data_IF_650506547244
#
_entry.id   IF_650506547244
#
_cell.length_a   1.000
_cell.length_b   1.000
_cell.length_c   1.000
_cell.angle_alpha   90.00
_cell.angle_beta   90.00
_cell.angle_gamma   90.00
#
_symmetry.space_group_name_H-M   'P 1'
#
loop_
_entity.id
_entity.type
_entity.pdbx_description
1 polymer ?
#
# COMPACT_ATOMS: atom_id res chain seq x y z
N UNK A 1 20.25 9.39 -19.10
CA UNK A 1 19.71 7.62 -19.25
C UNK A 1 18.31 8.26 -18.66
N UNK A 2 17.42 7.91 -19.29
CA UNK A 2 15.97 8.17 -19.76
C UNK A 2 15.28 6.78 -19.37
N UNK A 3 14.66 6.72 -17.90
CA UNK A 3 13.83 5.66 -17.70
C UNK A 3 11.91 6.16 -17.54
N UNK A 4 11.44 4.95 -18.08
CA UNK A 4 9.97 5.07 -18.07
C UNK A 4 9.62 4.24 -16.90
N UNK A 5 8.71 4.51 -15.82
CA UNK A 5 8.29 3.98 -14.89
C UNK A 5 6.52 4.08 -15.13
N UNK A 6 5.96 2.36 -14.85
CA UNK A 6 4.21 3.10 -14.91
C UNK A 6 3.57 2.15 -13.38
N UNK A 7 2.69 2.05 -13.37
CA UNK A 7 1.39 1.57 -12.61
C UNK A 7 -0.01 1.17 -13.32
N UNK A 8 0.08 0.27 -13.94
CA UNK A 8 -1.11 -0.63 -13.96
C UNK A 8 -2.03 -1.08 -13.78
N UNK A 9 -2.38 -1.46 -12.48
CA UNK A 9 -3.31 -1.78 -11.53
C UNK A 9 -4.68 -1.03 -11.15
N UNK A 10 -4.31 -0.03 -9.73
CA UNK A 10 -5.59 0.76 -9.48
C UNK A 10 -4.47 1.95 -9.45
N UNK A 11 -5.11 3.01 -9.67
CA UNK A 11 -4.36 4.36 -9.96
C UNK A 11 -3.36 4.56 -10.67
N UNK A 12 -3.61 3.63 -11.99
CA UNK A 12 -2.82 3.62 -12.90
C UNK A 12 -1.93 4.89 -13.41
N UNK A 13 -0.94 5.23 -13.28
CA UNK A 13 -0.06 6.55 -13.32
C UNK A 13 1.57 5.69 -14.15
N UNK A 14 1.83 7.20 -14.89
CA UNK A 14 3.30 7.09 -15.40
C UNK A 14 4.32 7.94 -14.51
N UNK A 15 5.84 7.78 -14.93
CA UNK A 15 6.34 8.55 -13.84
C UNK A 15 8.14 8.78 -15.13
N UNK A 16 8.43 9.54 -15.49
CA UNK A 16 9.51 9.75 -16.49
C UNK A 16 10.79 10.09 -15.56
N UNK A 17 12.19 9.32 -15.59
CA UNK A 17 13.24 10.15 -14.61
C UNK A 17 13.99 10.18 -15.79
N UNK A 18 15.00 10.96 -15.41
CA UNK A 18 16.06 11.29 -16.62
C UNK A 18 17.38 12.00 -15.58
N UNK A 19 18.35 11.16 -15.44
CA UNK A 19 19.52 11.18 -15.04
C UNK A 19 19.59 11.55 -13.50
N UNK A 20 18.84 10.37 -12.94
CA UNK A 20 18.70 10.70 -11.68
C UNK A 20 17.49 11.56 -11.26
N UNK A 21 16.98 12.33 -12.08
CA UNK A 21 15.94 13.06 -11.55
C UNK A 21 14.30 13.33 -12.34
N UNK A 22 13.60 13.14 -11.48
CA UNK A 22 11.77 13.19 -11.71
C UNK A 22 11.49 14.07 -12.65
N UNK A 23 11.29 14.16 -14.07
CA UNK A 23 11.03 15.06 -15.26
C UNK A 23 9.71 15.22 -15.02
N UNK A 24 8.73 14.15 -14.86
CA UNK A 24 7.35 14.14 -14.75
C UNK A 24 6.76 13.40 -14.28
N UNK A 25 5.55 12.99 -13.78
CA UNK A 25 4.70 12.31 -13.24
C UNK A 25 3.30 12.46 -13.09
N UNK A 26 2.56 12.04 -13.88
CA UNK A 26 1.22 12.14 -13.55
C UNK A 26 0.38 10.79 -13.40
N UNK A 27 -0.98 10.83 -12.74
CA UNK A 27 -1.51 9.81 -12.86
C UNK A 27 -3.09 9.63 -14.19
N UNK A 28 -3.09 8.68 -14.43
CA UNK A 28 -4.24 8.37 -15.64
C UNK A 28 -5.36 8.98 -15.17
N UNK A 29 -6.14 8.96 -14.01
CA UNK A 29 -7.45 9.88 -13.55
C UNK A 29 -7.81 10.97 -13.85
N UNK A 30 -6.28 11.70 -13.68
CA UNK A 30 -5.99 13.22 -14.61
C UNK A 30 -6.58 13.71 -15.62
N UNK A 31 -6.15 12.57 -16.54
CA UNK A 31 -6.53 12.59 -17.44
C UNK A 31 -7.97 12.19 -18.46
N UNK A 32 -7.99 11.19 -17.96
CA UNK A 32 -9.04 10.63 -18.00
C UNK A 32 -10.74 10.96 -17.04
N UNK A 33 -10.22 11.76 -15.98
CA UNK A 33 -11.46 12.37 -15.17
C UNK A 33 -11.94 11.03 -14.52
N UNK A 34 -11.54 9.49 -14.78
CA UNK A 34 -12.49 8.82 -13.84
C UNK A 34 -11.59 8.17 -12.71
N UNK A 35 -12.19 8.43 -11.72
CA UNK A 35 -11.44 8.48 -10.56
C UNK A 35 -11.00 6.81 -10.04
N UNK A 36 -9.88 6.65 -9.90
CA UNK A 36 -8.92 5.50 -8.88
C UNK A 36 -8.82 4.88 -10.78
N UNK A 37 -8.83 5.22 -11.83
CA UNK A 37 -8.72 4.55 -13.23
C UNK A 37 -7.97 3.83 -13.16
N UNK A 38 -8.07 2.15 -13.32
CA UNK A 38 -7.15 1.57 -13.36
C UNK A 38 -6.40 1.33 -14.73
N UNK A 39 -5.38 -0.22 -14.71
CA UNK A 39 -4.78 -0.37 -16.19
C UNK A 39 -4.41 -0.08 -16.86
N UNK A 40 -3.86 0.10 -17.83
CA UNK A 40 -2.42 0.27 -18.60
C UNK A 40 -2.59 1.87 -18.94
N UNK A 41 -1.80 2.63 -18.60
CA UNK A 41 -1.97 3.91 -17.94
C UNK A 41 -1.53 4.60 -19.55
N UNK A 42 -2.03 4.64 -20.49
CA UNK A 42 -1.76 5.20 -21.55
C UNK A 42 -1.52 6.81 -21.69
N UNK A 43 -2.84 7.63 -21.40
CA UNK A 43 -2.67 8.63 -21.62
C UNK A 43 -1.09 9.47 -20.95
N UNK A 44 -1.28 9.02 -19.22
CA UNK A 44 -0.68 9.13 -18.37
C UNK A 44 1.46 9.04 -18.90
N UNK A 45 1.53 8.00 -19.85
CA UNK A 45 2.85 7.63 -20.49
C UNK A 45 2.80 8.58 -21.85
N UNK A 46 2.04 8.79 -22.52
CA UNK A 46 1.92 9.38 -23.58
C UNK A 46 2.36 11.61 -22.90
N UNK A 47 1.67 11.57 -22.00
CA UNK A 47 1.89 12.76 -21.38
C UNK A 47 3.29 13.01 -20.69
N UNK A 48 3.56 12.27 -20.32
CA UNK A 48 5.03 12.43 -19.38
C UNK A 48 6.54 12.22 -20.60
N UNK A 49 6.09 11.56 -21.69
CA UNK A 49 6.92 11.52 -22.88
C UNK A 49 6.65 13.10 -23.68
N UNK A 50 5.82 13.41 -24.12
CA UNK A 50 5.72 15.04 -24.43
C UNK A 50 5.90 15.84 -23.34
N UNK A 51 5.87 15.45 -22.32
CA UNK A 51 6.21 16.87 -21.39
C UNK A 51 8.14 17.10 -21.80
N UNK A 52 8.30 16.04 -21.65
CA UNK A 52 10.12 15.69 -21.73
C UNK A 52 10.64 16.16 -22.94
N UNK A 53 9.73 16.22 -24.41
CA UNK A 53 9.98 16.25 -25.60
C UNK A 53 10.72 14.86 -26.27
N UNK A 54 10.15 13.59 -25.29
CA UNK A 54 10.70 12.60 -25.51
C UNK A 54 10.24 11.53 -26.35
N UNK A 55 10.39 10.60 -26.86
CA UNK A 55 9.62 9.69 -27.85
C UNK A 55 10.01 8.63 -26.78
N UNK A 56 9.13 7.04 -27.36
CA UNK A 56 9.42 5.82 -26.65
C UNK A 56 10.53 5.54 -27.53
N UNK A 57 11.63 5.65 -28.41
CA UNK A 57 12.44 4.98 -28.87
C UNK A 57 13.81 5.93 -28.19
N UNK A 58 13.81 7.29 -27.24
CA UNK A 58 14.62 7.94 -26.43
C UNK A 58 14.54 7.15 -25.30
N UNK A 59 13.52 5.98 -24.85
CA UNK A 59 13.65 5.18 -23.73
C UNK A 59 14.99 4.11 -23.29
N UNK A 60 15.77 4.28 -22.40
CA UNK A 60 17.08 3.22 -21.83
C UNK A 60 16.40 1.79 -21.42
N UNK A 61 15.12 2.29 -20.20
CA UNK A 61 14.23 1.14 -19.54
C UNK A 61 13.29 1.58 -19.41
N UNK A 62 11.95 0.43 -19.40
CA UNK A 62 10.66 0.55 -18.64
C UNK A 62 10.53 -0.22 -17.45
N UNK A 63 10.13 0.61 -16.53
CA UNK A 63 9.94 -0.20 -15.30
C UNK A 63 8.36 -0.44 -15.34
N UNK A 64 7.80 -1.40 -13.99
CA UNK A 64 6.99 -1.56 -13.31
C UNK A 64 6.91 -2.10 -12.11
N UNK A 65 6.42 -1.37 -11.12
CA UNK A 65 6.63 -1.69 -9.50
C UNK A 65 5.75 -2.57 -9.00
N UNK A 66 6.15 -4.15 -9.78
CA UNK A 66 4.95 -5.23 -9.41
C UNK A 66 5.76 -6.46 -10.08
N UNK A 67 6.68 -7.10 -9.20
CA UNK A 67 7.35 -8.34 -9.88
C UNK A 67 6.24 -10.00 -9.48
N UNK A 68 6.22 -10.41 -11.00
CA UNK A 68 5.27 -11.39 -10.26
C UNK A 68 6.27 -12.61 -9.70
N UNK A 69 6.84 -12.93 -9.71
CA UNK A 69 7.72 -13.98 -8.98
C UNK A 69 7.76 -13.73 -7.55
N UNK A 70 8.05 -12.71 -6.96
CA UNK A 70 8.52 -12.45 -5.51
C UNK A 70 7.10 -13.05 -5.06
N UNK A 71 5.51 -12.98 -5.30
CA UNK A 71 4.42 -13.22 -5.20
C UNK A 71 3.95 -15.00 -4.96
N UNK A 72 5.08 -15.49 -5.30
CA UNK A 72 4.94 -17.32 -5.18
C UNK A 72 4.44 -17.52 -3.93
N UNK A 73 5.06 -17.17 -3.23
CA UNK A 73 5.45 -17.59 -1.85
C UNK A 73 3.56 -17.37 -0.93
N UNK A 74 3.22 -16.06 -1.34
CA UNK A 74 2.01 -15.92 -1.30
C UNK A 74 0.89 -16.88 -1.69
N UNK A 75 0.91 -17.16 -3.16
CA UNK A 75 0.35 -18.37 -3.58
C UNK A 75 0.44 -19.51 -3.00
N UNK A 76 1.30 -20.03 -2.78
CA UNK A 76 1.45 -21.42 -2.01
C UNK A 76 1.17 -21.23 -0.36
N UNK A 77 1.62 -20.25 0.27
CA UNK A 77 0.78 -19.96 1.60
C UNK A 77 -0.49 -19.98 1.68
N UNK A 78 -1.30 -19.35 0.68
CA UNK A 78 -2.33 -19.22 0.56
C UNK A 78 -3.43 -20.63 0.48
N UNK A 79 -2.77 -21.02 -0.73
CA UNK A 79 -3.55 -22.22 -1.04
C UNK A 79 -3.40 -23.49 -0.11
N UNK A 80 -2.29 -23.77 1.29
CA UNK A 80 -2.02 -24.47 2.18
C UNK A 80 -2.78 -24.24 3.48
N UNK A 81 -2.59 -22.67 3.36
CA UNK A 81 -3.58 -22.06 4.73
C UNK A 81 -5.20 -22.09 5.06
N UNK A 82 -5.43 -21.83 3.89
CA UNK A 82 -7.08 -21.57 3.79
C UNK A 82 -8.12 -22.28 2.92
N UNK A 83 -7.64 -23.91 2.72
CA UNK A 83 -8.52 -25.17 2.14
C UNK A 83 -9.75 -25.10 3.23
N UNK A 84 -10.84 -25.25 2.87
CA UNK A 84 -11.63 -25.17 1.06
C UNK A 84 -11.09 -23.82 0.46
N UNK A 85 -11.83 -22.89 1.19
CA UNK A 85 -11.83 -21.35 0.92
C UNK A 85 -10.31 -20.87 -0.13
N UNK A 86 -9.33 -21.12 -0.34
CA UNK A 86 -8.36 -20.97 -1.53
C UNK A 86 -8.82 -21.23 -2.79
N UNK A 87 -9.61 -22.43 -2.77
CA UNK A 87 -10.20 -22.81 -4.36
C UNK A 87 -11.24 -21.46 -4.49
N UNK A 88 -11.87 -21.00 -3.92
CA UNK A 88 -12.61 -20.10 -4.31
C UNK A 88 -11.97 -18.88 -4.67
N UNK A 89 -11.00 -18.29 -4.31
CA UNK A 89 -9.92 -17.33 -4.26
C UNK A 89 -9.28 -17.46 -5.54
N UNK A 90 -8.93 -18.77 -5.47
CA UNK A 90 -8.07 -18.63 -7.26
C UNK A 90 -9.21 -18.49 -8.21
N UNK A 91 -10.26 -19.13 -7.94
CA UNK A 91 -11.20 -19.29 -9.12
C UNK A 91 -11.54 -18.10 -9.61
N UNK A 92 -11.29 -17.13 -8.66
CA UNK A 92 -11.30 -15.54 -8.48
C UNK A 92 -9.98 -14.70 -9.35
N UNK A 93 -8.93 -15.28 -9.00
CA UNK A 93 -7.54 -14.32 -8.94
C UNK A 93 -6.83 -15.06 -10.35
N UNK A 94 -6.94 -15.81 -10.85
CA UNK A 94 -5.95 -15.85 -12.56
C UNK A 94 -5.67 -14.68 -12.64
N UNK A 95 -6.13 -13.70 -12.58
CA UNK A 95 -5.74 -12.62 -13.45
C UNK A 95 -4.49 -11.76 -13.51
N UNK A 96 -3.75 -11.54 -12.18
CA UNK A 96 -2.84 -10.73 -11.66
C UNK A 96 -1.77 -11.30 -11.91
N UNK A 97 -1.54 -12.64 -11.63
CA UNK A 97 -0.09 -13.18 -12.09
C UNK A 97 0.29 -13.07 -13.63
N UNK A 98 -1.32 -13.71 -14.14
CA UNK A 98 -0.66 -14.13 -15.87
C UNK A 98 -1.14 -12.26 -16.70
N UNK A 99 -1.79 -11.42 -15.89
CA UNK A 99 -1.71 -10.06 -16.53
C UNK A 99 0.31 -9.31 -16.45
N UNK A 100 0.48 -9.52 -15.23
CA UNK A 100 1.71 -8.94 -14.86
C UNK A 100 3.04 -9.58 -15.27
N UNK A 101 2.94 -11.10 -16.04
CA UNK A 101 3.96 -11.97 -17.26
C UNK A 101 3.85 -11.17 -18.13
N UNK A 102 2.16 -10.92 -18.62
CA UNK A 102 2.18 -10.15 -20.04
C UNK A 102 2.33 -8.79 -20.45
N UNK A 103 2.70 -8.39 -19.48
CA UNK A 103 3.45 -6.78 -18.88
C UNK A 103 4.60 -6.47 -20.55
N UNK A 104 5.27 -7.08 -20.68
CA UNK A 104 6.40 -6.56 -21.38
C UNK A 104 5.96 -6.63 -22.79
N UNK A 105 5.14 -7.73 -23.43
CA UNK A 105 4.38 -8.33 -24.62
C UNK A 105 3.58 -6.72 -24.92
N UNK A 106 2.76 -6.28 -23.46
CA UNK A 106 1.92 -5.67 -23.40
C UNK A 106 2.55 -3.90 -24.25
N UNK A 107 3.33 -3.41 -23.18
CA UNK A 107 4.66 -2.56 -23.89
C UNK A 107 4.89 -3.10 -25.32
N UNK A 108 5.52 -3.85 -25.72
CA UNK A 108 5.72 -3.59 -27.31
C UNK A 108 4.51 -3.66 -27.83
N UNK A 109 3.68 -4.46 -27.67
CA UNK A 109 2.20 -4.15 -28.33
C UNK A 109 1.40 -2.77 -28.35
N UNK A 110 1.77 -2.19 -27.38
CA UNK A 110 1.26 -0.96 -26.84
C UNK A 110 2.04 0.35 -27.64
N UNK A 111 3.34 0.05 -27.01
CA UNK A 111 3.97 1.57 -26.93
C UNK A 111 5.10 1.30 -28.28
N UNK A 112 5.32 -0.16 -28.76
CA UNK A 112 6.37 -0.32 -29.94
C UNK A 112 7.61 -0.61 -29.54
N UNK A 113 7.52 -0.25 -27.63
CA UNK A 113 9.22 -0.44 -27.26
C UNK A 113 9.81 -1.90 -27.07
N UNK A 114 10.93 -2.24 -27.47
CA UNK A 114 11.80 -3.44 -27.50
C UNK A 114 12.70 -3.41 -26.71
N UNK A 115 13.70 -2.73 -25.61
CA UNK A 115 14.43 -2.51 -25.23
C UNK A 115 14.27 -3.21 -23.56
N UNK A 116 15.09 -2.64 -22.54
CA UNK A 116 14.97 -3.63 -21.50
C UNK A 116 13.90 -3.10 -20.48
N UNK A 117 13.14 -4.44 -20.25
CA UNK A 117 11.91 -3.86 -19.20
C UNK A 117 12.48 -4.56 -17.66
N UNK A 118 12.40 -3.81 -16.68
CA UNK A 118 12.48 -4.23 -15.13
C UNK A 118 11.34 -4.15 -14.49
N UNK A 119 10.72 -5.52 -13.89
CA UNK A 119 10.74 -5.37 -12.67
C UNK A 119 10.84 -4.82 -11.25
N UNK A 120 10.31 -4.54 -10.64
CA UNK A 120 11.14 -3.78 -9.39
C UNK A 120 9.54 -4.40 -8.18
N UNK A 121 10.13 -4.58 -6.93
CA UNK A 121 9.43 -4.78 -6.27
C UNK A 121 8.31 -3.70 -5.54
N UNK A 122 6.85 -4.03 -5.43
CA UNK A 122 6.27 -2.95 -4.96
C UNK A 122 6.59 -2.33 -3.49
N UNK A 123 6.75 -2.96 -2.48
CA UNK A 123 7.64 -1.94 -1.26
C UNK A 123 8.64 -1.53 -1.36
N UNK A 124 9.58 -2.06 -2.27
CA UNK A 124 11.05 -1.41 -2.89
C UNK A 124 10.81 -0.31 -3.35
N UNK A 125 9.70 0.12 -4.75
CA UNK A 125 9.42 1.37 -5.34
C UNK A 125 8.57 2.24 -4.75
N UNK A 126 7.92 1.82 -3.11
CA UNK A 126 7.50 2.95 -2.64
C UNK A 126 8.55 3.02 -1.52
N UNK A 127 9.95 2.57 -1.32
CA UNK A 127 10.88 2.77 -0.48
C UNK A 127 11.73 3.82 -1.51
N UNK A 128 11.91 3.91 -2.35
CA UNK A 128 12.53 4.64 -3.71
C UNK A 128 11.74 5.58 -3.78
N UNK A 129 10.60 5.93 -4.04
CA UNK A 129 9.77 6.22 -4.42
C UNK A 129 9.74 7.88 -3.12
N UNK A 130 10.36 7.55 -2.06
CA UNK A 130 10.43 8.45 -0.20
C UNK A 130 11.80 8.92 -0.62
N UNK A 131 13.01 7.89 -0.73
CA UNK A 131 14.12 7.95 -0.47
C UNK A 131 15.08 9.13 -1.37
N UNK A 132 14.75 8.23 -2.78
CA UNK A 132 15.48 8.94 -3.51
C UNK A 132 15.23 10.68 -3.58
N UNK A 133 14.00 11.34 -3.88
CA UNK A 133 13.97 12.35 -3.70
C UNK A 133 14.01 13.33 -2.55
N UNK A 134 14.13 13.20 -1.30
CA UNK A 134 14.05 13.14 -0.12
C UNK A 134 14.86 14.18 -0.13
N UNK A 135 16.53 14.18 -0.88
CA UNK A 135 17.49 15.39 -0.05
C UNK A 135 18.45 14.38 0.71
N UNK A 136 17.90 13.46 1.06
CA UNK A 136 19.00 12.73 2.62
C UNK A 136 20.00 11.63 1.81
N UNK A 137 21.44 12.21 2.75
CA UNK A 137 22.09 11.37 2.21
C UNK A 137 22.04 9.83 3.32
N UNK A 138 21.44 9.71 4.15
CA UNK A 138 21.16 8.84 4.43
C UNK A 138 19.41 8.78 5.20
N UNK A 139 18.85 8.01 5.68
CA UNK A 139 17.71 7.85 5.94
C UNK A 139 17.02 6.31 6.64
N UNK A 140 16.23 6.52 7.85
CA UNK A 140 15.20 5.08 8.06
C UNK A 140 14.05 5.37 6.96
N UNK A 141 13.66 4.35 6.31
CA UNK A 141 12.74 4.21 5.79
C UNK A 141 11.22 3.15 5.84
N UNK A 142 9.80 3.23 6.33
CA UNK A 142 9.26 3.02 6.65
C UNK A 142 8.16 3.18 5.59
N UNK A 143 7.86 1.91 5.14
CA UNK A 143 6.46 2.25 3.85
C UNK A 143 5.26 1.24 5.10
N UNK A 144 3.99 1.84 4.49
CA UNK A 144 3.39 1.29 5.13
C UNK A 144 2.04 0.71 4.22
N UNK A 145 1.62 0.09 4.09
CA UNK A 145 0.29 -0.74 2.73
C UNK A 145 -0.61 -1.33 2.93
N UNK A 146 -1.58 -1.61 1.81
CA UNK A 146 -2.21 -2.35 2.12
C UNK A 146 -1.84 -3.92 1.97
N UNK A 147 -1.16 -4.34 0.72
CA UNK A 147 -0.41 -5.42 0.22
C UNK A 147 0.80 -5.50 -1.03
N UNK A 148 1.97 -5.94 -1.27
CA UNK A 148 2.59 -5.75 -2.31
C UNK A 148 2.76 -7.06 -2.67
N UNK A 149 3.83 -7.37 -2.76
CA UNK A 149 3.78 -9.35 -3.51
C UNK A 149 3.35 -10.08 -2.09
N UNK A 150 4.07 -9.29 -0.85
CA UNK A 150 3.90 -10.56 0.35
C UNK A 150 3.72 -9.85 1.42
N UNK A 151 5.36 -8.42 1.13
CA UNK A 151 5.17 -7.65 2.01
C UNK A 151 3.79 -6.76 2.23
N UNK A 152 3.55 -6.18 3.50
CA UNK A 152 2.79 -5.24 3.76
C UNK A 152 3.29 -4.06 3.98
N UNK A 153 4.16 -4.28 5.11
CA UNK A 153 4.91 -3.50 5.97
C UNK A 153 6.67 -3.34 5.66
N UNK A 154 7.39 -2.50 4.64
CA UNK A 154 8.88 -2.44 5.05
C UNK A 154 9.84 -1.69 5.88
N UNK A 155 10.55 -1.87 6.25
CA UNK A 155 11.81 -0.88 7.12
C UNK A 155 12.90 -1.49 6.64
N UNK A 156 13.23 -0.25 6.29
CA UNK A 156 14.71 -0.25 5.50
C UNK A 156 15.34 1.02 5.71
N UNK A 157 16.73 0.83 5.57
CA UNK A 157 18.02 1.91 6.07
C UNK A 157 18.12 2.28 4.79
N UNK A 158 18.16 3.92 4.36
CA UNK A 158 18.42 4.19 2.97
C UNK A 158 20.03 5.16 3.24
N UNK A 159 21.21 4.82 2.57
CA UNK A 159 21.84 5.39 2.62
C UNK A 159 22.78 5.53 0.90
N UNK A 160 23.09 6.88 0.67
CA UNK A 160 23.52 7.07 -0.76
C UNK A 160 22.55 6.18 -1.95
N UNK A 161 23.19 5.98 -2.89
CA UNK A 161 22.23 5.02 -3.96
C UNK A 161 21.95 3.57 -3.51
N UNK A 162 21.57 3.28 -2.05
CA UNK A 162 21.03 1.92 -1.60
C UNK A 162 20.30 2.05 -0.45
N UNK A 163 19.63 1.03 -0.67
CA UNK A 163 18.06 1.13 0.23
C UNK A 163 18.55 -0.72 0.97
N UNK A 164 18.93 -1.13 1.88
CA UNK A 164 18.84 -2.23 3.06
C UNK A 164 17.53 -2.78 3.83
N UNK A 165 16.88 -3.91 2.96
CA UNK A 165 15.62 -4.25 4.41
C UNK A 165 16.40 -4.42 5.73
N UNK A 166 15.82 -3.91 6.76
CA UNK A 166 16.33 -4.22 8.16
C UNK A 166 14.94 -5.16 8.54
N UNK A 167 13.61 -4.72 8.51
CA UNK A 167 12.63 -5.56 8.75
C UNK A 167 11.36 -5.75 8.18
N UNK A 168 10.27 -6.62 7.52
CA UNK A 168 9.40 -6.74 7.00
C UNK A 168 8.25 -7.06 8.02
N UNK A 169 7.13 -6.70 7.51
CA UNK A 169 5.54 -7.49 7.93
C UNK A 169 5.03 -8.07 6.61
N UNK A 170 4.48 -8.93 6.94
CA UNK A 170 4.16 -10.10 5.85
C UNK A 170 2.86 -10.07 5.94
N UNK A 171 2.45 -10.43 4.91
CA UNK A 171 0.87 -10.65 4.56
C UNK A 171 0.64 -12.15 5.12
N UNK A 172 -0.32 -12.46 5.95
CA UNK A 172 -1.78 -11.85 6.26
C UNK A 172 -2.01 -10.42 7.07
N UNK A 173 -0.77 -10.19 7.83
CA UNK A 173 -0.55 -8.85 8.94
C UNK A 173 -0.35 -7.99 8.14
N UNK A 174 -1.43 -6.96 8.05
CA UNK A 174 -1.75 -5.43 7.44
C UNK A 174 -2.13 -4.46 7.82
N UNK A 175 -1.93 -3.63 8.56
CA UNK A 175 -2.13 -2.26 8.88
C UNK A 175 -3.18 -1.33 8.04
N UNK A 176 -2.97 -1.85 6.62
CA UNK A 176 -3.77 -1.25 5.74
C UNK A 176 -4.78 -1.88 5.54
N UNK A 177 -5.03 -3.38 5.50
CA UNK A 177 -6.31 -4.35 5.58
C UNK A 177 -6.99 -4.07 6.66
N UNK A 178 -6.27 -4.08 7.64
CA UNK A 178 -7.49 -4.06 9.04
C UNK A 178 -8.08 -2.84 8.70
N UNK A 179 -7.31 -1.52 8.73
CA UNK A 179 -8.30 -0.55 7.77
C UNK A 179 -8.72 -0.02 7.00
N UNK A 180 -8.55 -0.82 5.93
CA UNK A 180 -9.35 -0.94 4.50
C UNK A 180 -10.96 -1.54 5.28
N UNK A 181 -10.44 -3.09 5.69
CA UNK A 181 -11.99 -3.41 6.50
C UNK A 181 -13.17 -2.96 7.39
N UNK A 182 -12.40 -1.98 8.58
CA UNK A 182 -12.94 -1.11 9.28
C UNK A 182 -13.75 -0.13 8.60
N UNK A 183 -12.56 0.16 7.54
CA UNK A 183 -13.49 1.27 6.20
C UNK A 183 -14.74 0.74 5.93
N UNK A 184 -14.68 -0.03 5.73
CA UNK A 184 -16.22 -1.62 4.86
C UNK A 184 -17.41 -1.42 6.14
N UNK A 185 -16.94 -1.61 7.53
CA UNK A 185 -17.58 -2.19 8.65
C UNK A 185 -18.04 -0.65 8.49
N UNK A 186 -17.59 0.39 9.11
CA UNK A 186 -18.35 1.63 9.19
C UNK A 186 -19.52 2.38 7.64
N UNK A 187 -19.08 1.46 6.66
CA UNK A 187 -20.30 1.65 5.56
C UNK A 187 -19.21 2.65 4.60
N UNK A 188 -18.56 2.66 4.41
CA UNK A 188 -17.82 3.22 3.80
C UNK A 188 -17.43 2.47 2.57
N UNK A 189 -16.73 3.12 1.58
CA UNK A 189 -16.65 2.50 0.57
C UNK A 189 -14.89 2.25 0.77
N UNK A 190 -14.15 0.90 0.67
CA UNK A 190 -12.89 0.73 0.91
C UNK A 190 -12.41 1.03 -0.31
N UNK A 191 -10.64 1.38 -0.34
CA UNK A 191 -9.80 1.58 -1.59
C UNK A 191 -10.16 3.00 -1.46
N UNK A 192 -11.25 3.75 -0.88
CA UNK A 192 -11.60 5.03 -1.28
C UNK A 192 -11.82 6.04 -0.01
N UNK A 193 -12.58 5.13 0.69
CA UNK A 193 -13.17 5.66 2.07
C UNK A 193 -11.98 5.86 3.10
N UNK A 194 -11.19 5.54 3.37
CA UNK A 194 -10.10 4.93 4.46
C UNK A 194 -9.99 7.16 4.85
N UNK A 195 -9.58 7.89 3.81
CA UNK A 195 -9.84 9.24 4.56
C UNK A 195 -10.74 9.85 5.30
N UNK A 196 -12.25 9.42 5.10
CA UNK A 196 -13.39 9.28 5.62
C UNK A 196 -13.57 9.38 6.86
N UNK A 197 -12.81 7.80 7.43
CA UNK A 197 -12.43 7.33 8.80
C UNK A 197 -11.40 8.16 9.30
N UNK A 198 -10.47 8.37 8.84
CA UNK A 198 -9.50 9.66 9.39
C UNK A 198 -10.08 10.77 9.80
N UNK A 199 -11.32 11.28 9.26
CA UNK A 199 -11.81 12.56 9.20
C UNK A 199 -13.30 12.11 10.50
N UNK A 200 -13.31 11.01 10.81
CA UNK A 200 -14.52 10.99 11.72
C UNK A 200 -13.42 10.24 12.74
N UNK A 201 -12.19 9.92 13.09
CA UNK A 201 -11.50 9.67 14.14
C UNK A 201 -12.03 10.99 15.35
N UNK A 202 -11.73 12.40 15.07
CA UNK A 202 -11.66 13.21 16.26
C UNK A 202 -12.91 13.66 16.48
N UNK A 203 -13.83 13.02 15.86
CA UNK A 203 -15.43 13.22 16.60
C UNK A 203 -15.66 12.18 17.61
N UNK A 204 -15.08 11.02 18.08
CA UNK A 204 -15.06 10.04 18.99
C UNK A 204 -14.06 9.79 20.32
N UNK A 205 -14.65 9.20 20.97
CA UNK A 205 -13.28 8.53 21.45
C UNK A 205 -13.28 7.44 21.61
N UNK A 206 -11.48 7.01 21.92
CA UNK A 206 -11.17 5.20 21.78
C UNK A 206 -11.65 4.11 22.57
N UNK A 207 -13.13 4.17 22.94
CA UNK A 207 -13.65 3.45 23.68
C UNK A 207 -13.30 1.87 23.44
N UNK A 208 -13.07 1.70 22.14
CA UNK A 208 -12.53 0.45 21.82
C UNK A 208 -10.88 0.08 21.50
N UNK A 209 -10.08 1.14 22.22
CA UNK A 209 -9.15 1.13 21.77
C UNK A 209 -8.18 -0.23 22.40
N UNK A 210 -8.44 -0.98 23.78
CA UNK A 210 -7.80 -2.15 23.99
C UNK A 210 -8.63 -3.50 22.95
N UNK A 211 -9.86 -3.29 22.36
CA UNK A 211 -9.60 -3.87 21.32
C UNK A 211 -8.77 -3.91 20.36
N UNK A 212 -8.70 -2.94 19.80
CA UNK A 212 -7.85 -2.57 18.87
C UNK A 212 -6.32 -3.36 18.85
N UNK A 213 -5.75 -3.36 20.64
CA UNK A 213 -4.52 -3.11 20.91
C UNK A 213 -4.75 -5.10 20.66
N UNK A 214 -5.74 -5.74 20.72
CA UNK A 214 -5.79 -7.02 20.63
C UNK A 214 -5.94 -7.87 19.55
N UNK A 215 -6.52 -6.72 18.76
CA UNK A 215 -6.30 -6.82 17.26
C UNK A 215 -5.48 -6.95 16.33
N UNK A 216 -4.11 -5.89 16.48
CA UNK A 216 -2.97 -5.23 16.05
C UNK A 216 -2.22 -5.62 17.69
N UNK A 217 -1.40 -6.58 17.51
CA UNK A 217 -0.69 -6.86 18.56
C UNK A 217 0.71 -6.51 18.21
N UNK A 218 1.53 -5.36 18.94
CA UNK A 218 2.73 -4.85 18.58
C UNK A 218 3.76 -6.22 18.80
N UNK A 219 4.65 -6.29 18.13
CA UNK A 219 5.96 -7.62 18.05
C UNK A 219 7.16 -6.86 18.06
N UNK A 220 7.45 -6.15 19.51
CA UNK A 220 9.14 -5.50 19.35
C UNK A 220 10.00 -6.37 19.16
N UNK A 221 11.25 -6.11 18.70
CA UNK A 221 11.66 -4.86 18.25
C UNK A 221 10.87 -4.38 16.98
N UNK A 222 10.76 -4.92 15.97
CA UNK A 222 10.08 -4.65 14.75
C UNK A 222 9.08 -6.07 14.43
N UNK A 223 7.83 -5.11 14.70
CA UNK A 223 6.91 -5.79 13.99
C UNK A 223 5.45 -5.39 14.48
N UNK A 224 4.31 -6.43 13.82
CA UNK A 224 3.26 -6.75 14.54
C UNK A 224 2.31 -7.56 13.99
N UNK A 225 1.74 -7.96 14.84
CA UNK A 225 0.88 -8.91 14.37
C UNK A 225 -0.71 -8.78 14.23
N UNK A 226 -1.80 -9.17 13.35
CA UNK A 226 -2.80 -9.31 13.17
C UNK A 226 -3.75 -10.11 13.77
N UNK A 227 -4.56 -10.28 14.74
CA UNK A 227 -5.52 -12.04 14.60
C UNK A 227 -6.63 -11.30 13.52
N UNK A 228 -6.26 -12.43 12.86
CA UNK A 228 -6.66 -12.21 11.50
C UNK A 228 -8.53 -13.36 11.62
N UNK A 229 -8.78 -13.61 12.93
CA UNK A 229 -9.96 -14.23 13.10
C UNK A 229 -10.97 -12.76 12.95
N UNK A 230 -10.78 -11.84 13.19
CA UNK A 230 -11.62 -10.27 13.14
C UNK A 230 -11.80 -10.25 11.27
N UNK A 231 -10.75 -10.79 10.47
CA UNK A 231 -11.07 -10.24 8.87
C UNK A 231 -11.76 -11.25 8.20
N UNK A 232 -11.57 -11.52 7.42
CA UNK A 232 -12.35 -11.85 5.67
C UNK A 232 -11.34 -11.70 4.60
N UNK A 233 -10.62 -10.68 4.99
CA UNK A 233 -9.88 -10.01 3.55
C UNK A 233 -8.87 -11.20 3.11
N UNK A 234 -8.70 -12.01 3.57
CA UNK A 234 -7.63 -12.87 3.66
C UNK A 234 -8.35 -14.01 2.50
N UNK A 235 -9.72 -14.28 2.40
CA UNK A 235 -10.20 -15.61 2.34
C UNK A 235 -10.73 -14.63 0.87
N UNK A 236 -10.81 -14.12 0.11
CA UNK A 236 -11.29 -13.43 -1.28
C UNK A 236 -12.53 -12.98 -1.40
N UNK A 237 -13.42 -12.65 0.09
CA UNK A 237 -14.80 -12.33 0.40
C UNK A 237 -14.65 -10.58 -0.29
N UNK A 238 -15.95 -10.77 -0.75
CA UNK A 238 -16.60 -8.99 -0.78
C UNK A 238 -16.65 -8.26 0.59
N UNK A 239 -17.07 -8.66 1.64
CA UNK A 239 -16.97 -8.54 3.02
C UNK A 239 -15.71 -8.89 3.55
N UNK A 240 -14.56 -7.76 4.36
CA UNK A 240 -13.51 -7.83 4.64
C UNK A 240 -12.91 -8.08 6.32
N UNK A 241 -14.83 -7.83 7.05
CA UNK A 241 -14.59 -8.18 8.30
C UNK A 241 -15.04 -9.68 8.98
N UNK A 242 -15.16 -10.32 10.03
CA UNK A 242 -15.86 -11.52 10.14
C UNK A 242 -16.70 -11.20 11.49
N UNK A 243 -17.24 -12.31 10.93
CA UNK A 243 -18.75 -12.39 12.64
C UNK A 243 -18.31 -11.45 13.57
N UNK A 244 -17.29 -12.29 14.07
CA UNK A 244 -16.81 -12.02 14.95
C UNK A 244 -16.19 -10.39 15.16
N UNK A 245 -15.56 -9.80 14.20
CA UNK A 245 -15.59 -8.30 14.73
C UNK A 245 -17.40 -8.16 15.08
N UNK A 246 -18.38 -8.43 14.48
CA UNK A 246 -19.47 -7.71 14.60
C UNK A 246 -20.71 -8.18 15.66
N UNK A 247 -19.73 -9.18 16.47
CA UNK A 247 -20.21 -9.44 17.89
C UNK A 247 -19.37 -8.63 18.55
N UNK A 248 -17.98 -8.29 18.18
CA UNK A 248 -17.57 -7.17 18.99
C UNK A 248 -17.76 -5.85 19.54
N UNK A 249 -18.51 -5.31 17.87
CA UNK A 249 -18.97 -3.85 17.88
C UNK A 249 -19.78 -3.79 17.55
N UNK A 250 -20.95 -4.63 17.60
CA UNK A 250 -22.15 -4.66 17.08
C UNK A 250 -22.32 -4.20 15.71
N UNK A 251 -23.24 -4.27 14.62
CA UNK A 251 -23.44 -4.29 13.32
C UNK A 251 -22.66 -3.33 12.50
N UNK A 252 -22.74 -3.94 11.49
CA UNK A 252 -21.91 -2.67 10.44
C UNK A 252 -23.10 -1.83 9.96
N UNK A 253 -22.52 -0.67 10.13
CA UNK A 253 -23.46 0.75 9.53
C UNK A 253 -23.70 0.32 8.05
N UNK A 254 -24.73 0.76 7.80
CA UNK A 254 -25.58 0.64 6.30
C UNK A 254 -25.00 1.45 5.60
N UNK A 255 -24.11 1.90 4.36
CA UNK A 255 -23.89 3.04 3.54
C UNK A 255 -24.76 4.24 3.87
N UNK A 256 -24.19 4.90 3.54
CA UNK A 256 -25.10 6.70 3.14
C UNK A 256 -26.22 7.23 4.79
N UNK A 257 -26.43 5.79 5.72
CA UNK A 257 -27.36 6.18 7.51
C UNK A 257 -26.39 6.93 7.78
N UNK A 258 -27.07 7.14 8.85
CA UNK A 258 -26.36 8.01 9.85
C UNK A 258 -25.50 7.94 10.47
N UNK A 259 -24.15 8.47 11.25
CA UNK A 259 -23.52 8.32 11.90
C UNK A 259 -23.71 8.42 13.55
N UNK A 260 -23.81 7.19 14.28
CA UNK A 260 -23.90 7.02 15.88
C UNK A 260 -22.45 7.37 16.40
N UNK A 261 -22.47 7.64 17.56
CA UNK A 261 -21.41 7.84 18.70
C UNK A 261 -20.73 6.36 18.61
N UNK A 262 -21.10 5.36 18.74
CA UNK A 262 -20.41 4.28 18.17
C UNK A 262 -19.08 4.16 17.06
N UNK A 263 -19.86 4.61 15.82
CA UNK A 263 -19.18 4.31 14.72
C UNK A 263 -18.07 5.78 15.15
N UNK A 264 -18.16 6.57 15.54
CA UNK A 264 -17.33 7.22 15.89
C UNK A 264 -16.17 7.18 16.64
N UNK A 265 -16.43 6.33 17.81
CA UNK A 265 -15.66 5.73 18.71
C UNK A 265 -14.92 4.54 18.41
N UNK A 266 -15.58 3.61 16.96
CA UNK A 266 -14.40 3.02 16.53
C UNK A 266 -13.37 3.60 15.44
N UNK A 267 -13.77 4.60 14.70
CA UNK A 267 -13.01 5.09 14.21
C UNK A 267 -11.44 5.83 14.78
N UNK A 268 -12.02 6.66 15.94
CA UNK A 268 -11.11 7.03 17.33
C UNK A 268 -10.55 6.18 17.70
N UNK A 269 -10.83 4.27 18.12
CA UNK A 269 -10.38 3.53 18.74
C UNK A 269 -9.59 3.35 17.51
N UNK A 270 -9.13 2.97 16.48
CA UNK A 270 -8.57 2.46 14.92
C UNK A 270 -7.56 3.19 14.93
N UNK A 271 -7.76 4.36 14.55
CA UNK A 271 -6.89 5.24 14.58
C UNK A 271 -5.93 5.61 15.84
N UNK A 272 -6.06 5.94 16.88
CA UNK A 272 -5.22 5.56 17.94
C UNK A 272 -4.25 4.31 18.08
N UNK A 273 -5.20 2.87 17.59
CA UNK A 273 -4.54 2.05 17.62
C UNK A 273 -3.19 1.99 16.21
N UNK A 274 -3.96 2.60 15.15
CA UNK A 274 -2.78 2.63 14.27
C UNK A 274 -1.33 3.40 14.52
N UNK A 275 -1.68 4.53 15.19
CA UNK A 275 -0.74 5.93 15.46
C UNK A 275 0.45 5.01 16.43
N UNK A 276 -0.19 4.11 17.67
CA UNK A 276 0.75 3.52 18.16
C UNK A 276 2.01 2.51 17.36
N UNK A 277 1.12 2.01 17.09
CA UNK A 277 2.13 0.69 16.21
C UNK A 277 2.87 1.65 15.13
N UNK A 278 2.19 2.47 14.72
CA UNK A 278 3.47 3.18 13.72
C UNK A 278 4.81 4.03 14.00
N UNK A 279 4.39 4.70 16.00
CA UNK A 279 4.97 5.12 16.20
C UNK A 279 5.98 4.49 16.76
N UNK A 280 5.86 2.80 17.31
CA UNK A 280 6.72 1.61 18.50
C UNK A 280 7.64 1.48 17.04
N UNK A 281 7.38 1.02 15.54
CA UNK A 281 7.77 1.19 14.39
C UNK A 281 8.89 2.23 14.19
N UNK A 282 8.57 3.27 13.88
CA UNK A 282 9.60 4.24 14.09
C UNK A 282 10.66 4.38 14.88
N UNK A 283 10.15 4.17 16.33
CA UNK A 283 11.08 4.66 17.38
C UNK A 283 12.17 3.16 17.14
N UNK A 284 12.23 1.87 16.84
CA UNK A 284 12.66 0.51 16.77
C UNK A 284 13.38 0.51 15.65
N UNK A 285 13.12 1.36 14.78
CA UNK A 285 13.54 1.47 13.64
C UNK A 285 14.77 2.61 13.48
N UNK A 286 14.50 4.11 14.28
CA UNK A 286 15.42 4.58 14.36
C UNK A 286 16.39 4.30 15.06
N UNK A 287 16.01 3.39 16.62
CA UNK A 287 17.15 2.79 17.44
C UNK A 287 18.32 1.81 16.34
N UNK A 288 17.33 0.75 15.66
CA UNK A 288 17.94 0.24 14.79
C UNK A 288 19.14 0.40 13.65
N UNK A 289 18.49 2.11 13.12
CA UNK A 289 19.68 2.35 11.85
C UNK A 289 20.81 3.85 12.88
N UNK A 290 20.36 4.43 13.40
CA UNK A 290 20.74 5.52 14.00
C UNK A 290 20.13 6.43 13.69
N UNK A 291 19.21 6.27 12.64
CA UNK A 291 18.96 7.58 11.32
C UNK A 291 18.21 8.10 12.16
N UNK A 292 18.38 10.04 11.81
CA UNK A 292 17.70 10.64 12.62
C UNK A 292 16.42 11.48 11.79
N UNK A 293 16.82 10.87 10.25
CA UNK A 293 16.19 11.41 8.98
C UNK A 293 14.54 10.13 9.03
N UNK A 294 13.68 10.15 8.66
CA UNK A 294 12.80 9.20 8.32
C UNK A 294 12.16 9.57 6.74
N UNK A 295 11.69 8.48 5.86
CA UNK A 295 11.31 8.32 4.92
C UNK A 295 10.18 7.76 4.70
N UNK A 296 8.60 8.10 4.49
CA UNK A 296 7.53 7.48 4.79
C UNK A 296 6.87 7.37 3.26
N UNK A 297 5.92 5.94 3.08
CA UNK A 297 5.61 5.43 2.16
C UNK A 297 4.79 4.44 2.03
N UNK A 298 3.90 4.22 1.06
CA UNK A 298 2.69 3.22 1.18
C UNK A 298 1.57 3.81 1.48
N UNK A 299 0.35 3.00 0.87
CA UNK A 299 -0.72 3.77 1.40
C UNK A 299 -1.62 4.24 2.96
N UNK A 300 -1.36 3.63 3.61
CA UNK A 300 -1.27 4.15 5.41
C UNK A 300 -0.63 5.51 5.04
N UNK A 301 0.63 5.65 4.77
CA UNK A 301 1.38 6.97 4.76
C UNK A 301 0.49 8.21 4.28
N UNK A 302 -0.40 8.03 3.70
CA UNK A 302 -1.44 8.65 3.39
C UNK A 302 -2.23 9.33 4.82
N UNK A 303 -2.15 8.94 5.74
CA UNK A 303 -2.58 9.48 7.14
C UNK A 303 -1.91 10.48 7.50
N UNK A 304 -2.22 11.66 7.59
CA UNK A 304 -1.50 12.69 8.18
C UNK A 304 -1.51 12.94 9.42
N UNK A 305 -2.57 12.36 10.03
CA UNK A 305 -2.56 12.17 11.82
C UNK A 305 -1.55 11.62 12.18
N UNK A 306 -1.51 10.36 11.88
CA UNK A 306 -0.30 9.19 11.98
C UNK A 306 1.42 9.97 11.96
N UNK A 307 1.28 10.71 10.89
CA UNK A 307 2.63 11.32 10.54
C UNK A 307 2.88 12.20 11.05
N UNK A 308 1.89 13.25 11.59
CA UNK A 308 1.80 14.37 12.44
C UNK A 308 2.15 13.82 14.19
N UNK A 309 1.91 12.80 14.10
CA UNK A 309 2.17 12.14 15.71
C UNK A 309 3.92 12.01 15.71
N UNK A 310 4.06 11.32 14.63
CA UNK A 310 5.54 10.52 13.94
C UNK A 310 6.43 11.69 14.58
N UNK A 311 6.29 12.91 13.55
CA UNK A 311 7.23 13.74 13.86
C UNK A 311 7.05 14.92 14.94
N UNK A 312 6.35 14.20 16.07
CA UNK A 312 5.83 15.22 17.47
C UNK A 312 6.94 14.15 18.37
N UNK A 313 7.00 13.04 17.75
CA UNK A 313 7.82 11.93 19.33
C UNK A 313 8.95 11.63 18.68
#
# INVERSE_FOLDING_TARGET
MLILGFNSTHDASAALVQDGRIVAAIEEERLTRAKHQGGFPRLAIDAVLRHAGASVSDLDAVTHYWNPWAGLGRFAWHLVKNLPGSLEYFRRQPGVWGHMRGLPARVRRELGYRGPFHHVNHHEAHAASTFYPSSFDEAAILTLDGTGEWTTTLMAFGRDCRIERVAAVDYPHSLGKVYEALTQYLGFRPMSGEGKVMGLAPFGQPRYLDLMRRIIQSRPPLGYQVDTSYFAYHLGRGIKYSPKLVEQLGPPREAESEIDDRHRDVAASLQARLEEVALDLARSLRERTGARRLCLAGGVAFNSVMNGRILRE
#
